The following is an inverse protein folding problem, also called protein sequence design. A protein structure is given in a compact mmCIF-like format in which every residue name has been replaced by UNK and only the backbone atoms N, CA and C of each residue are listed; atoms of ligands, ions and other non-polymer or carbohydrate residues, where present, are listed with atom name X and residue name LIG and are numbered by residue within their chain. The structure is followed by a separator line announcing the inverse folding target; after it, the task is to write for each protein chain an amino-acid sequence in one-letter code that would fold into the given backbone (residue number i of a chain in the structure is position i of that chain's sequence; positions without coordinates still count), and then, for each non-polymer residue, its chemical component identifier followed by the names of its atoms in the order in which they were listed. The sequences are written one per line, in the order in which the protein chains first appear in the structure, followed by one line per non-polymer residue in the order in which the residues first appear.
data_IF_794476329296
#
_entry.id   IF_794476329296
#
_cell.length_a   1.000
_cell.length_b   1.000
_cell.length_c   1.000
_cell.angle_alpha   90.00
_cell.angle_beta   90.00
_cell.angle_gamma   90.00
#
_symmetry.space_group_name_H-M   'P 1'
#
loop_
_entity.id
_entity.type
_entity.pdbx_description
1 polymer ?
#
# COMPACT_ATOMS: atom_id res chain seq x y z
N UNK A 1 -4.42 -18.83 -14.48
CA UNK A 1 -3.14 -19.26 -14.09
C UNK A 1 -2.39 -18.30 -12.95
N UNK A 2 -1.97 -19.71 -11.91
CA UNK A 2 -1.89 -19.21 -10.58
C UNK A 2 -0.30 -18.32 -10.63
N UNK A 3 -0.43 -16.69 -10.68
CA UNK A 3 0.61 -16.03 -9.57
C UNK A 3 0.54 -15.87 -8.61
N UNK A 4 0.55 -16.93 -8.21
CA UNK A 4 1.23 -17.20 -6.07
C UNK A 4 2.67 -16.33 -6.78
N UNK A 5 2.98 -15.25 -6.01
CA UNK A 5 4.07 -14.47 -6.28
C UNK A 5 5.35 -15.23 -6.44
N UNK A 6 6.22 -15.26 -7.68
CA UNK A 6 7.37 -16.05 -8.32
C UNK A 6 8.10 -15.91 -6.65
N UNK A 7 8.28 -17.62 -6.51
CA UNK A 7 9.35 -17.74 -5.49
C UNK A 7 10.61 -17.38 -5.71
N UNK A 8 11.35 -16.75 -7.37
CA UNK A 8 12.42 -16.08 -7.40
C UNK A 8 12.62 -14.85 -7.00
N UNK A 9 11.55 -13.87 -6.78
CA UNK A 9 11.33 -12.19 -6.70
C UNK A 9 11.29 -12.67 -4.74
N UNK A 10 10.86 -13.49 -4.21
CA UNK A 10 10.76 -13.43 -2.53
C UNK A 10 12.65 -13.83 -2.07
N UNK A 11 13.39 -14.82 -2.86
CA UNK A 11 14.49 -15.51 -2.83
C UNK A 11 15.43 -14.53 -3.39
N UNK A 12 15.49 -13.15 -4.58
CA UNK A 12 15.96 -11.97 -4.75
C UNK A 12 15.87 -10.88 -3.72
N UNK A 13 14.61 -10.79 -3.47
CA UNK A 13 14.22 -9.31 -2.25
C UNK A 13 15.41 -10.24 -1.05
N UNK A 14 15.22 -11.17 -0.47
CA UNK A 14 15.88 -11.77 0.58
C UNK A 14 17.36 -11.57 0.61
N UNK A 15 17.78 -12.09 -0.74
CA UNK A 15 19.56 -12.05 -0.98
C UNK A 15 20.10 -10.54 -0.75
N UNK A 16 19.05 -9.66 -1.82
CA UNK A 16 19.31 -8.26 -1.52
C UNK A 16 20.05 -7.14 -0.28
N UNK A 17 18.27 -7.74 0.51
CA UNK A 17 18.19 -6.84 1.39
C UNK A 17 18.30 -7.64 3.15
N UNK A 18 18.99 -9.06 2.61
CA UNK A 18 19.93 -9.58 3.72
C UNK A 18 21.11 -9.94 3.44
N UNK A 19 21.66 -8.69 2.39
CA UNK A 19 22.91 -9.11 2.60
C UNK A 19 23.50 -7.64 2.97
N UNK A 20 24.75 -7.55 4.20
CA UNK A 20 24.96 -6.64 4.88
C UNK A 20 25.69 -5.48 4.62
N UNK A 21 26.46 -5.81 2.80
CA UNK A 21 26.62 -4.58 1.90
C UNK A 21 25.73 -3.92 1.54
N UNK A 22 24.35 -4.20 1.86
CA UNK A 22 23.32 -3.38 1.27
C UNK A 22 23.21 -2.16 2.01
N UNK A 23 23.42 -0.65 2.47
CA UNK A 23 22.90 0.04 3.39
C UNK A 23 21.56 0.60 3.38
N UNK A 24 20.70 -0.19 4.28
CA UNK A 24 19.61 0.77 3.86
C UNK A 24 18.63 1.67 5.04
N UNK A 25 18.28 2.74 4.68
CA UNK A 25 17.73 3.45 5.45
C UNK A 25 16.72 3.34 6.11
N UNK A 26 16.07 2.29 7.53
CA UNK A 26 14.94 1.98 8.54
C UNK A 26 14.96 0.69 8.60
N UNK A 27 13.79 0.04 8.96
CA UNK A 27 14.01 -1.51 9.17
C UNK A 27 13.93 -1.94 8.03
N UNK A 28 15.16 -2.85 8.11
CA UNK A 28 15.27 -3.82 7.34
C UNK A 28 14.05 -5.01 6.93
N UNK A 29 13.57 -5.68 7.81
CA UNK A 29 12.73 -6.59 7.98
C UNK A 29 11.13 -5.79 7.23
N UNK A 30 11.24 -5.17 7.59
CA UNK A 30 9.87 -4.26 6.70
C UNK A 30 10.05 -3.50 5.64
N UNK A 31 11.10 -3.09 4.79
CA UNK A 31 11.99 -3.19 3.43
C UNK A 31 11.57 -4.45 2.86
N UNK A 32 11.90 -5.74 3.24
CA UNK A 32 11.94 -6.67 2.80
C UNK A 32 10.66 -7.51 2.78
N UNK A 33 9.71 -7.16 3.47
CA UNK A 33 8.20 -7.72 3.57
C UNK A 33 7.02 -6.42 2.41
N UNK A 34 7.82 -5.54 3.03
CA UNK A 34 6.55 -4.66 1.53
C UNK A 34 7.63 -4.81 0.12
N UNK A 35 8.81 -5.35 0.06
CA UNK A 35 9.28 -5.41 -1.67
C UNK A 35 8.53 -6.74 -1.82
N UNK A 36 7.94 -7.28 -1.50
CA UNK A 36 6.83 -8.77 -2.27
C UNK A 36 5.53 -7.99 -2.74
N UNK A 37 5.59 -6.85 -2.84
CA UNK A 37 4.11 -6.14 -3.43
C UNK A 37 3.11 -6.35 -2.66
N UNK A 38 2.91 -7.26 -1.89
CA UNK A 38 2.17 -7.09 -0.91
C UNK A 38 1.94 -5.75 0.12
N UNK A 39 0.96 -5.31 0.97
CA UNK A 39 0.69 -3.92 1.77
C UNK A 39 0.97 -4.60 3.10
N UNK A 40 2.07 -4.02 4.06
CA UNK A 40 2.36 -4.20 5.08
C UNK A 40 2.06 -3.56 6.16
N UNK A 41 1.00 -2.97 7.00
CA UNK A 41 0.89 -2.21 7.97
C UNK A 41 2.37 -2.41 9.24
N UNK A 42 2.11 -1.48 10.14
CA UNK A 42 3.42 -1.90 11.06
C UNK A 42 3.10 -2.91 12.21
N UNK A 43 1.57 -3.07 12.58
CA UNK A 43 1.16 -3.75 13.62
C UNK A 43 1.37 -5.47 12.64
N UNK A 44 1.07 -5.68 11.34
CA UNK A 44 1.01 -6.96 10.89
C UNK A 44 2.76 -6.86 10.73
N UNK A 45 3.96 -6.31 10.79
CA UNK A 45 5.18 -6.24 10.70
C UNK A 45 5.60 -6.63 12.26
N UNK A 46 5.11 -5.90 13.28
CA UNK A 46 5.25 -6.29 14.73
C UNK A 46 4.69 -8.02 15.09
N UNK A 47 4.03 -8.05 14.28
CA UNK A 47 3.34 -9.42 14.61
C UNK A 47 3.98 -10.30 13.86
N UNK A 48 3.97 -10.50 12.80
CA UNK A 48 4.88 -11.45 12.18
C UNK A 48 6.40 -10.89 12.55
N UNK A 49 7.07 -10.62 12.84
CA UNK A 49 8.38 -10.70 13.27
C UNK A 49 8.76 -10.91 14.80
N UNK A 50 7.74 -10.64 15.87
CA UNK A 50 7.71 -10.97 16.66
C UNK A 50 8.25 -11.95 17.51
N UNK A 51 9.42 -11.37 18.46
CA UNK A 51 10.59 -12.45 18.93
C UNK A 51 11.82 -12.97 17.70
N UNK A 52 11.82 -12.05 16.51
CA UNK A 52 12.70 -12.13 15.39
C UNK A 52 13.72 -11.26 15.77
N UNK A 53 14.84 -10.81 16.39
CA UNK A 53 15.96 -9.66 16.87
C UNK A 53 16.84 -10.06 15.14
N UNK A 54 16.90 -10.91 14.38
CA UNK A 54 17.79 -10.96 13.28
C UNK A 54 17.02 -10.85 11.87
N UNK A 55 18.00 -10.58 11.27
CA UNK A 55 17.45 -11.16 9.40
C UNK A 55 16.92 -12.61 9.53
N UNK A 56 15.86 -12.79 9.33
CA UNK A 56 15.40 -13.77 8.98
C UNK A 56 15.89 -14.51 7.88
N UNK A 57 16.57 -16.23 7.94
CA UNK A 57 16.32 -16.92 7.24
C UNK A 57 15.89 -16.80 5.78
N UNK A 58 16.19 -17.18 4.91
CA UNK A 58 14.79 -17.42 3.44
C UNK A 58 13.95 -18.38 3.72
N UNK A 59 14.04 -19.53 5.11
CA UNK A 59 12.87 -20.14 4.85
C UNK A 59 11.78 -19.30 6.21
N UNK A 60 12.41 -18.93 6.88
CA UNK A 60 11.56 -18.06 7.82
C UNK A 60 11.03 -16.93 7.30
N UNK A 61 11.28 -16.07 6.55
CA UNK A 61 10.96 -14.98 5.68
C UNK A 61 9.84 -15.58 4.77
N UNK A 62 10.54 -16.83 3.80
CA UNK A 62 9.22 -17.34 3.17
C UNK A 62 8.10 -17.62 3.72
N UNK A 63 8.52 -18.16 5.25
CA UNK A 63 7.08 -18.61 6.31
C UNK A 63 6.05 -17.85 6.31
N UNK A 64 6.73 -16.15 6.98
CA UNK A 64 6.37 -15.20 6.85
C UNK A 64 5.52 -14.86 5.59
N UNK A 65 5.77 -14.41 4.60
CA UNK A 65 5.32 -13.76 3.34
C UNK A 65 3.84 -14.94 3.25
N UNK A 66 4.32 -16.21 3.39
CA UNK A 66 3.25 -17.41 2.96
C UNK A 66 1.92 -16.83 3.87
N UNK A 67 2.82 -16.80 5.18
CA UNK A 67 1.23 -16.56 6.36
C UNK A 67 0.18 -15.45 5.66
N UNK A 68 1.07 -14.45 5.27
CA UNK A 68 0.27 -12.85 5.29
C UNK A 68 -0.60 -13.42 3.75
N UNK A 69 0.01 -13.91 2.53
CA UNK A 69 -0.99 -14.44 1.47
C UNK A 69 -2.07 -15.03 1.81
N UNK A 70 -3.48 -14.59 2.02
CA UNK A 70 -4.77 -14.94 2.61
C UNK A 70 -4.57 -16.24 1.58
N UNK A 71 -4.66 -17.74 2.59
CA UNK A 71 -5.34 -18.78 2.33
C UNK A 71 -6.70 -17.76 2.48
N UNK A 72 -7.38 -17.09 1.51
CA UNK A 72 -8.81 -17.09 1.06
C UNK A 72 -9.49 -16.85 2.79
N UNK A 73 -9.64 -15.07 2.92
CA UNK A 73 -10.02 -13.99 4.19
C UNK A 73 -11.54 -14.98 4.36
N UNK A 74 -11.46 -15.61 6.16
CA UNK A 74 -12.94 -16.55 6.47
C UNK A 74 -13.89 -14.88 6.71
N UNK A 75 -14.73 -14.99 5.68
CA UNK A 75 -15.94 -14.08 5.34
C UNK A 75 -16.33 -13.44 3.96
N UNK A 76 -15.35 -13.86 3.02
CA UNK A 76 -15.70 -13.70 1.77
C UNK A 76 -16.39 -14.98 1.20
N UNK A 77 -18.04 -14.88 0.97
CA UNK A 77 -18.39 -15.98 0.31
C UNK A 77 -18.89 -15.42 -0.98
N UNK A 78 -17.54 -14.97 -1.69
CA UNK A 78 -17.41 -14.60 -3.39
C UNK A 78 -15.82 -14.62 -3.73
N UNK A 79 -15.58 -15.33 -4.18
CA UNK A 79 -14.62 -16.22 -5.35
C UNK A 79 -14.14 -14.54 -5.73
N UNK A 80 -12.89 -14.12 -5.15
CA UNK A 80 -11.94 -12.78 -5.72
C UNK A 80 -11.66 -13.24 -6.50
N UNK A 81 -11.83 -13.19 -7.57
CA UNK A 81 -11.30 -13.15 -9.49
C UNK A 81 -10.94 -11.87 -8.99
N UNK A 82 -9.32 -11.76 -9.17
CA UNK A 82 -9.01 -10.67 -9.77
C UNK A 82 -9.40 -10.48 -10.90
N UNK A 83 -10.60 -9.28 -10.67
CA UNK A 83 -10.83 -8.06 -12.23
C UNK A 83 -9.94 -7.17 -12.18
N UNK A 84 -9.40 -7.45 -13.51
CA UNK A 84 -8.85 -6.16 -13.81
C UNK A 84 -9.63 -5.18 -13.82
N UNK A 85 -9.68 -4.27 -12.89
CA UNK A 85 -10.46 -3.36 -12.80
C UNK A 85 -10.19 -1.83 -13.97
N UNK A 86 -10.77 -2.22 -14.91
CA UNK A 86 -10.61 -0.85 -16.30
C UNK A 86 -11.49 0.41 -15.53
N UNK A 87 -10.88 1.30 -15.93
CA UNK A 87 -11.32 2.67 -15.53
C UNK A 87 -12.38 3.23 -16.78
N UNK A 88 -13.35 4.10 -17.12
CA UNK A 88 -14.36 4.51 -18.33
C UNK A 88 -12.87 4.99 -19.78
N UNK A 89 -12.01 4.75 -19.10
CA UNK A 89 -10.78 4.99 -20.00
C UNK A 89 -9.66 4.01 -20.52
N UNK A 90 -10.13 2.95 -19.89
CA UNK A 90 -9.25 1.73 -20.33
C UNK A 90 -7.93 1.37 -19.88
N UNK A 91 -8.05 2.18 -18.33
CA UNK A 91 -6.79 2.12 -17.85
C UNK A 91 -6.97 0.65 -16.88
N UNK A 92 -6.27 -0.37 -16.55
CA UNK A 92 -6.34 -1.09 -16.01
C UNK A 92 -5.64 -0.46 -14.29
N UNK A 93 -6.34 -1.25 -13.36
CA UNK A 93 -6.15 -0.77 -11.96
C UNK A 93 -5.61 -2.10 -11.55
N UNK A 94 -4.59 -1.92 -11.43
CA UNK A 94 -3.46 -3.34 -10.75
C UNK A 94 -4.27 -3.53 -8.85
N UNK A 95 -5.57 -3.15 -8.72
CA UNK A 95 -6.26 -3.66 -7.04
C UNK A 95 -7.13 -4.52 -7.45
N UNK A 96 -7.47 -5.62 -6.22
CA UNK A 96 -8.92 -6.00 -5.78
C UNK A 96 -9.92 -5.47 -5.79
N UNK A 97 -10.57 -6.07 -5.73
CA UNK A 97 -12.37 -5.06 -5.31
C UNK A 97 -12.44 -4.55 -4.16
N UNK A 98 -11.64 -5.29 -3.30
CA UNK A 98 -11.97 -5.40 -1.67
C UNK A 98 -10.91 -4.27 -1.61
N UNK A 99 -9.80 -4.27 -1.89
CA UNK A 99 -8.52 -2.76 -1.94
C UNK A 99 -9.18 -1.60 -2.60
N UNK A 100 -9.69 -1.77 -3.52
CA UNK A 100 -10.41 -0.75 -3.79
C UNK A 100 -11.53 0.03 -2.81
N UNK A 101 -11.82 -0.73 -2.80
CA UNK A 101 -13.26 -0.21 -1.60
C UNK A 101 -12.72 0.09 -0.59
N UNK A 102 -11.65 -0.18 0.50
CA UNK A 102 -10.80 0.14 1.37
C UNK A 102 -10.74 1.64 0.94
N UNK A 103 -10.11 1.57 -0.01
CA UNK A 103 -9.41 2.92 -0.46
C UNK A 103 -10.34 4.82 -0.67
N UNK A 104 -11.96 3.44 -1.10
CA UNK A 104 -12.62 4.51 -1.95
C UNK A 104 -13.26 4.76 0.00
N UNK A 105 -13.57 4.09 0.89
CA UNK A 105 -14.32 4.13 1.93
C UNK A 105 -13.07 4.94 3.04
N UNK A 106 -11.73 5.01 2.87
CA UNK A 106 -11.00 5.52 3.68
C UNK A 106 -11.22 7.25 2.58
N UNK A 107 -11.32 7.43 1.76
CA UNK A 107 -10.66 8.69 1.46
C UNK A 107 -12.48 8.93 1.40
N UNK A 108 -13.35 9.00 1.36
CA UNK A 108 -14.73 9.16 1.93
C UNK A 108 -15.01 9.58 3.31
N UNK A 109 -14.08 8.70 4.25
CA UNK A 109 -14.07 9.12 5.79
C UNK A 109 -12.91 10.40 6.01
N UNK A 110 -11.85 10.67 4.74
CA UNK A 110 -11.24 11.58 5.09
C UNK A 110 -12.07 13.00 4.88
N UNK A 111 -12.74 12.42 3.77
CA UNK A 111 -13.42 14.22 3.55
C UNK A 111 -14.36 14.31 4.24
N UNK A 112 -15.42 13.26 5.19
CA UNK A 112 -16.23 13.53 5.97
C UNK A 112 -15.83 14.38 7.11
N UNK A 113 -14.73 13.52 7.51
CA UNK A 113 -14.20 14.55 8.71
C UNK A 113 -13.25 15.89 8.80
N UNK A 114 -13.26 16.14 7.19
CA UNK A 114 -12.99 17.78 7.10
C UNK A 114 -14.24 17.99 6.87
N UNK A 115 -15.40 16.92 6.44
CA UNK A 115 -17.06 18.36 6.57
C UNK A 115 -16.97 18.63 7.81
N UNK A 116 -16.79 18.08 9.39
CA UNK A 116 -17.16 18.04 10.62
C UNK A 116 -16.14 19.55 10.71
N UNK A 117 -14.93 19.69 10.43
CA UNK A 117 -14.13 20.66 10.61
C UNK A 117 -14.44 22.02 9.49
N UNK A 118 -15.81 22.30 9.11
CA UNK A 118 -16.02 23.02 8.54
C UNK A 118 -15.52 23.50 6.96
N UNK A 119 -15.77 22.35 6.46
CA UNK A 119 -14.69 22.29 4.87
C UNK A 119 -16.50 22.57 4.19
N UNK A 120 -16.39 23.18 2.94
CA UNK A 120 -17.35 23.91 2.08
C UNK A 120 -17.55 21.91 1.32
N UNK A 121 -18.80 21.69 0.87
CA UNK A 121 -19.44 20.23 0.61
C UNK A 121 -19.33 20.15 -0.81
N UNK A 122 -18.94 21.32 -1.56
CA UNK A 122 -19.11 21.17 -2.64
C UNK A 122 -17.86 20.51 -3.86
N UNK A 123 -16.74 20.03 -3.05
CA UNK A 123 -15.74 19.23 -3.94
C UNK A 123 -15.46 18.18 -3.58
N UNK A 124 -16.03 17.11 -4.14
CA UNK A 124 -15.03 15.57 -3.82
C UNK A 124 -13.76 15.71 -4.29
N UNK A 125 -12.84 16.45 -3.65
CA UNK A 125 -11.58 16.63 -3.89
C UNK A 125 -11.05 17.13 -2.76
N UNK A 126 -9.64 16.66 -2.41
CA UNK A 126 -9.67 16.89 -1.26
C UNK A 126 -8.04 17.80 -1.25
N UNK A 127 -7.83 18.93 -0.53
CA UNK A 127 -6.44 19.72 -0.92
C UNK A 127 -5.66 19.03 -0.68
N UNK A 128 -3.89 19.22 -1.91
CA UNK A 128 -2.80 18.88 -1.80
C UNK A 128 -2.51 18.59 -0.32
N UNK A 129 -2.23 19.92 0.24
CA UNK A 129 -1.63 20.41 1.73
C UNK A 129 -2.30 19.26 2.62
N UNK A 130 -3.69 19.37 2.95
CA UNK A 130 -4.55 18.17 3.73
C UNK A 130 -3.92 16.72 3.45
N UNK A 131 -4.08 16.24 1.95
CA UNK A 131 -3.29 15.16 2.25
C UNK A 131 -2.23 14.67 2.42
N UNK A 132 -1.09 15.62 2.14
CA UNK A 132 -0.08 15.44 2.74
C UNK A 132 0.20 15.38 4.46
N UNK A 133 -0.49 16.30 4.90
CA UNK A 133 -0.46 16.03 6.10
C UNK A 133 -1.17 14.82 6.85
N UNK A 134 -2.50 13.93 5.94
CA UNK A 134 -3.18 12.96 6.65
C UNK A 134 -1.91 11.94 6.78
N UNK A 135 -1.40 11.78 5.31
CA UNK A 135 -0.21 10.69 4.85
C UNK A 135 1.39 10.79 5.89
N UNK A 136 1.54 12.19 6.33
CA UNK A 136 2.64 12.55 7.12
C UNK A 136 2.36 12.73 8.91
N UNK A 137 0.86 12.97 9.33
CA UNK A 137 0.85 12.55 10.49
C UNK A 137 -0.67 11.66 10.84
N UNK A 138 -1.43 10.54 10.43
CA UNK A 138 -1.85 9.85 10.47
C UNK A 138 -1.75 8.15 10.48
N UNK A 139 -1.71 7.58 11.49
CA UNK A 139 -1.47 5.79 11.46
C UNK A 139 0.25 5.89 10.78
N UNK A 140 0.23 4.85 9.63
CA UNK A 140 1.66 4.54 9.31
C UNK A 140 2.12 5.67 8.44
N UNK A 141 2.53 7.06 9.34
CA UNK A 141 3.15 8.21 8.54
C UNK A 141 4.16 7.62 7.62
N UNK A 142 3.99 8.27 6.50
CA UNK A 142 5.23 8.12 5.36
C UNK A 142 6.36 9.17 5.04
N UNK A 143 7.82 8.58 5.69
CA UNK A 143 8.65 9.47 5.47
C UNK A 143 8.72 10.56 4.61
N UNK A 144 9.28 11.42 4.45
CA UNK A 144 9.24 12.77 3.69
C UNK A 144 9.62 12.48 2.29
N UNK A 145 10.63 11.64 2.34
CA UNK A 145 11.58 11.54 0.83
C UNK A 145 10.24 10.41 0.13
N UNK A 146 9.81 9.55 0.32
CA UNK A 146 8.55 9.44 0.00
C UNK A 146 7.64 9.89 -0.32
N UNK A 147 7.45 10.86 0.34
CA UNK A 147 6.06 11.60 0.65
C UNK A 147 6.34 12.78 -0.93
N UNK A 148 7.48 13.14 -0.87
CA UNK A 148 7.85 13.86 -2.19
C UNK A 148 8.09 13.36 -3.34
N UNK A 149 8.31 12.28 -3.54
CA UNK A 149 8.14 11.24 -4.42
C UNK A 149 6.69 10.87 -4.94
N UNK A 150 5.73 10.39 -4.03
CA UNK A 150 4.44 10.27 -4.23
C UNK A 150 3.87 11.53 -4.74
N UNK A 151 3.70 12.76 -3.90
CA UNK A 151 3.50 13.86 -4.08
C UNK A 151 3.89 14.71 -5.48
N UNK A 152 5.19 14.17 -6.60
CA UNK A 152 5.73 14.62 -7.88
C UNK A 152 4.96 14.07 -8.59
N UNK A 153 4.61 12.85 -8.29
CA UNK A 153 3.75 11.38 -9.10
C UNK A 153 2.16 11.90 -9.29
N UNK A 154 1.61 12.62 -8.49
CA UNK A 154 0.26 12.88 -7.99
C UNK A 154 -0.12 14.20 -9.22
N UNK A 155 -1.21 13.66 -10.31
CA UNK A 155 -1.76 14.83 -10.62
C UNK A 155 -2.97 15.81 -10.00
N UNK A 156 -2.45 16.24 -9.02
CA UNK A 156 -3.37 17.40 -8.84
C UNK A 156 -3.71 18.20 -9.87
N UNK A 157 -5.05 18.87 -9.80
CA UNK A 157 -5.93 19.48 -10.70
C UNK A 157 -6.24 20.81 -9.79
N UNK A 158 -6.21 22.06 -9.67
CA UNK A 158 -6.13 23.41 -9.43
C UNK A 158 -5.68 22.82 -7.35
N UNK A 159 -4.90 22.27 -7.36
CA UNK A 159 -4.51 22.28 -5.79
C UNK A 159 -5.25 20.93 -5.02
N UNK A 160 -5.95 20.69 -6.10
CA UNK A 160 -6.75 19.49 -5.38
C UNK A 160 -6.57 18.17 -6.03
N UNK A 161 -6.96 17.20 -4.99
CA UNK A 161 -6.96 15.35 -5.39
C UNK A 161 -7.92 15.04 -5.37
N UNK A 162 -8.57 14.08 -6.49
CA UNK A 162 -9.97 13.59 -6.67
C UNK A 162 -9.42 12.11 -6.22
N UNK A 163 -10.37 11.33 -5.77
CA UNK A 163 -10.31 9.75 -5.60
C UNK A 163 -9.61 9.25 -7.41
N UNK A 164 -9.96 9.83 -7.89
CA UNK A 164 -9.42 9.29 -9.53
C UNK A 164 -7.97 8.93 -9.38
N UNK A 165 -7.25 10.60 -9.56
CA UNK A 165 -6.36 10.57 -9.19
C UNK A 165 -5.14 9.79 -8.39
N UNK A 166 -5.88 9.63 -7.18
CA UNK A 166 -5.28 8.59 -6.63
C UNK A 166 -5.11 7.17 -6.88
N UNK A 167 -6.49 6.78 -7.05
CA UNK A 167 -6.52 5.48 -8.12
C UNK A 167 -5.39 5.62 -9.17
N UNK A 168 -5.48 6.35 -9.77
CA UNK A 168 -4.26 6.29 -10.93
C UNK A 168 -2.86 6.56 -10.79
N UNK A 169 -2.68 6.80 -9.26
CA UNK A 169 -0.88 6.83 -8.88
C UNK A 169 -1.01 5.33 -7.82
N UNK A 170 -1.97 4.78 -7.28
CA UNK A 170 -1.83 3.42 -6.69
C UNK A 170 -1.48 2.62 -8.43
N UNK A 171 -2.29 2.45 -9.08
CA UNK A 171 -1.89 1.88 -10.71
C UNK A 171 -1.08 2.03 -11.31
N UNK A 172 -0.04 2.95 -11.15
CA UNK A 172 1.20 3.29 -11.81
C UNK A 172 2.28 2.43 -11.26
N UNK A 173 2.56 2.38 -9.83
CA UNK A 173 3.24 1.70 -8.83
C UNK A 173 3.47 0.39 -9.01
N UNK A 174 2.39 -0.24 -9.41
CA UNK A 174 2.76 -2.14 -9.34
C UNK A 174 3.19 -2.62 -10.70
#
# INVERSE_FOLDING_TARGET
MNDHADPCLWRDIHAYYGSQNVSVDGDRIALMLRATGEPWTRDEIECATRGIYRIPSYAEFRGIVLKKCPTELPGSDGQGTRQALVDDYGNIINLTVAECKELVEAFKAIIQLRMVTGGDVQDAALPVEYFEHVLSSVGDTLPRRYLDTLMSQLQAYDGKITLRALLRLMSRNV
#
